data_IF_656275818216
#
_entry.id   IF_656275818216
#
_cell.length_a   1.000
_cell.length_b   1.000
_cell.length_c   1.000
_cell.angle_alpha   90.00
_cell.angle_beta   90.00
_cell.angle_gamma   90.00
#
_symmetry.space_group_name_H-M   'P 1'
#
loop_
_entity.id
_entity.type
_entity.pdbx_description
1 polymer ?
#
# COMPACT_ATOMS: atom_id res chain seq x y z
N UNK A 1 6.28 0.62 -13.35
CA UNK A 1 7.32 0.30 -12.14
C UNK A 1 8.43 0.66 -12.74
N UNK A 2 9.36 1.60 -12.57
CA UNK A 2 10.44 2.07 -13.38
C UNK A 2 11.53 2.00 -12.14
N UNK A 3 12.70 1.18 -13.07
CA UNK A 3 13.95 0.48 -11.79
C UNK A 3 14.81 1.46 -12.72
N UNK A 4 15.35 2.28 -11.50
CA UNK A 4 16.67 3.07 -11.57
C UNK A 4 18.03 2.75 -11.12
N UNK A 5 19.01 3.04 -11.37
CA UNK A 5 20.44 2.59 -10.41
C UNK A 5 20.76 2.91 -9.23
N UNK A 6 19.51 3.68 -8.72
CA UNK A 6 19.14 4.09 -7.22
C UNK A 6 18.44 3.79 -6.48
N UNK A 7 17.10 3.70 -7.33
CA UNK A 7 15.98 2.97 -6.48
C UNK A 7 14.65 2.88 -7.80
N UNK A 8 14.01 1.72 -6.98
CA UNK A 8 12.26 1.54 -7.47
C UNK A 8 11.43 2.14 -7.20
N UNK A 9 11.11 2.63 -7.93
CA UNK A 9 9.64 3.95 -8.01
C UNK A 9 8.44 3.22 -8.35
N UNK A 10 7.49 3.31 -7.68
CA UNK A 10 5.94 2.70 -8.11
C UNK A 10 5.54 3.61 -8.78
N UNK A 11 5.28 3.60 -10.19
CA UNK A 11 3.84 4.23 -10.43
C UNK A 11 2.75 2.98 -11.02
N UNK A 12 2.25 2.40 -10.23
CA UNK A 12 0.85 1.85 -11.16
C UNK A 12 -0.24 1.89 -10.87
N UNK A 13 -0.65 1.93 -11.97
CA UNK A 13 -2.01 2.13 -12.58
C UNK A 13 -3.11 1.26 -12.27
N UNK A 14 -3.95 1.24 -11.17
CA UNK A 14 -4.69 0.06 -11.02
C UNK A 14 -6.27 0.87 -11.39
N UNK A 15 -6.68 -0.09 -12.85
CA UNK A 15 -7.51 -0.30 -13.68
C UNK A 15 -8.98 -0.80 -12.52
N UNK A 16 -9.85 -0.40 -12.25
CA UNK A 16 -11.37 -0.26 -11.69
C UNK A 16 -11.41 -1.83 -11.97
N UNK A 17 -11.19 -2.74 -12.86
CA UNK A 17 -11.42 -3.97 -12.98
C UNK A 17 -10.74 -4.87 -11.97
N UNK A 18 -9.27 -4.33 -11.55
CA UNK A 18 -8.48 -4.78 -10.28
C UNK A 18 -8.93 -4.06 -9.23
N UNK A 19 -10.08 -4.04 -9.08
CA UNK A 19 -10.96 -3.22 -7.36
C UNK A 19 -10.40 -4.61 -6.54
N UNK A 20 -10.08 -4.42 -5.29
CA UNK A 20 -10.25 -5.16 -4.54
C UNK A 20 -8.75 -5.27 -3.91
N UNK A 21 -8.11 -5.89 -2.49
CA UNK A 21 -7.34 -6.51 -2.04
C UNK A 21 -6.22 -7.45 -3.38
N UNK A 22 -5.08 -6.88 -3.54
CA UNK A 22 -4.04 -7.89 -4.15
C UNK A 22 -2.64 -7.64 -3.16
N UNK A 23 -2.07 -8.74 -3.37
CA UNK A 23 -0.84 -8.89 -2.46
C UNK A 23 -0.16 -9.20 -3.85
N UNK A 24 0.84 -9.04 -3.69
CA UNK A 24 2.74 -9.67 -4.67
C UNK A 24 3.54 -9.78 -3.56
N UNK A 25 3.19 -11.12 -3.14
CA UNK A 25 4.89 -11.89 -1.86
C UNK A 25 5.89 -12.08 -2.13
N UNK A 26 7.04 -12.22 -1.91
CA UNK A 26 8.21 -12.87 -2.30
C UNK A 26 9.12 -12.19 -3.86
N UNK A 27 8.74 -10.39 -3.48
CA UNK A 27 9.11 -9.59 -5.23
C UNK A 27 10.53 -9.83 -4.79
N UNK A 28 11.56 -10.36 -5.58
CA UNK A 28 12.99 -9.84 -5.20
C UNK A 28 13.31 -8.59 -5.84
N UNK A 29 13.70 -7.47 -4.97
CA UNK A 29 14.37 -6.33 -5.54
C UNK A 29 15.55 -6.38 -4.47
N UNK A 30 16.55 -6.68 -6.23
CA UNK A 30 18.13 -6.20 -5.47
C UNK A 30 18.53 -7.40 -4.38
N UNK A 31 19.06 -6.80 -3.19
CA UNK A 31 19.26 -7.69 -1.56
C UNK A 31 18.03 -7.52 -1.00
N UNK A 32 16.96 -7.07 -1.10
CA UNK A 32 15.87 -7.01 -0.78
C UNK A 32 14.28 -8.18 -0.97
N UNK A 33 13.93 -8.59 -0.66
CA UNK A 33 12.54 -9.48 -1.23
C UNK A 33 11.79 -8.19 -0.38
N UNK A 34 10.64 -8.16 -1.27
CA UNK A 34 9.56 -7.01 -1.02
C UNK A 34 7.84 -8.17 -0.79
N UNK A 35 7.21 -8.04 0.26
CA UNK A 35 5.85 -8.11 0.01
C UNK A 35 5.13 -7.02 0.16
N UNK A 36 4.27 -6.75 -1.42
CA UNK A 36 3.71 -5.57 -1.38
C UNK A 36 2.27 -6.06 -1.63
N UNK A 37 1.38 -5.05 -0.82
CA UNK A 37 -0.19 -4.70 -0.46
C UNK A 37 -0.64 -3.58 -1.54
N UNK A 38 -1.07 -4.53 -2.31
CA UNK A 38 -2.02 -2.98 -2.78
C UNK A 38 -3.51 -3.42 -2.42
N UNK A 39 -3.99 -2.26 -1.99
CA UNK A 39 -5.44 -1.98 -1.74
C UNK A 39 -5.87 -0.95 -2.50
N UNK A 40 -7.17 -0.92 -3.14
CA UNK A 40 -8.02 0.14 -4.16
C UNK A 40 -7.82 -0.07 -5.52
N UNK A 41 -7.98 0.78 -5.72
CA UNK A 41 -8.07 1.02 -7.26
C UNK A 41 -8.26 2.93 -7.77
N UNK A 42 -7.78 3.45 -8.89
CA UNK A 42 -7.56 4.89 -9.19
C UNK A 42 -6.00 4.94 -9.90
N UNK A 43 -6.16 6.38 -10.31
CA UNK A 43 -5.14 6.93 -11.02
C UNK A 43 -3.74 7.71 -10.23
N UNK A 44 -4.59 8.16 -8.72
CA UNK A 44 -3.64 8.48 -7.71
C UNK A 44 -3.13 7.50 -6.55
N UNK A 45 -2.12 7.67 -5.98
CA UNK A 45 -1.59 6.88 -4.89
C UNK A 45 -2.01 8.07 -3.24
N UNK A 46 -2.91 7.41 -2.65
CA UNK A 46 -3.18 8.11 -1.38
C UNK A 46 -2.22 7.77 -0.54
N UNK A 47 -1.84 6.83 -0.24
CA UNK A 47 -0.57 6.45 0.70
C UNK A 47 0.16 5.53 0.68
N UNK A 48 1.61 5.21 0.34
CA UNK A 48 1.98 4.24 0.62
C UNK A 48 2.96 4.18 1.94
N UNK A 49 3.20 2.72 2.40
CA UNK A 49 4.57 2.68 3.65
C UNK A 49 5.07 1.84 3.39
N UNK A 50 6.34 1.84 3.93
CA UNK A 50 7.59 0.56 4.36
C UNK A 50 7.61 -0.27 5.20
N UNK A 51 7.39 -0.99 6.15
CA UNK A 51 7.27 -1.43 7.19
C UNK A 51 6.70 -0.45 8.31
N UNK A 52 5.21 0.05 7.78
CA UNK A 52 4.71 0.99 8.88
C UNK A 52 4.98 2.29 8.39
N UNK A 53 6.19 2.81 8.21
CA UNK A 53 6.76 4.27 7.92
C UNK A 53 6.34 4.50 6.16
N UNK A 54 5.93 5.74 6.58
CA UNK A 54 5.69 6.59 5.37
C UNK A 54 6.63 6.49 4.47
N UNK A 55 6.43 6.40 3.36
CA UNK A 55 7.20 6.22 2.42
C UNK A 55 7.18 7.23 0.68
N UNK A 56 8.25 8.00 0.88
CA UNK A 56 7.92 9.49 0.11
C UNK A 56 8.30 9.44 -1.47
N UNK A 57 7.18 9.62 -2.03
CA UNK A 57 7.46 9.65 -3.54
C UNK A 57 7.36 8.16 -4.49
N UNK A 58 7.08 7.46 -3.38
CA UNK A 58 6.49 5.84 -3.64
C UNK A 58 7.83 4.99 -3.91
N UNK A 59 8.92 5.58 -3.38
CA UNK A 59 10.63 5.37 -3.81
C UNK A 59 11.00 4.32 -2.87
N UNK A 60 11.64 3.24 -3.61
CA UNK A 60 12.29 2.18 -2.44
C UNK A 60 13.52 2.27 -2.89
N UNK A 61 14.68 2.65 -2.02
CA UNK A 61 16.21 2.66 -2.38
C UNK A 61 16.67 1.75 -2.74
N UNK A 62 17.86 1.69 -3.71
CA UNK A 62 18.29 0.55 -4.10
C UNK A 62 19.58 -0.38 -2.70
N UNK A 63 19.68 0.43 -1.69
CA UNK A 63 20.54 -0.22 -0.63
C UNK A 63 19.60 -0.58 0.38
N UNK A 64 18.52 -0.82 0.29
CA UNK A 64 17.31 -2.24 1.12
C UNK A 64 17.74 -3.04 0.76
N UNK A 65 17.76 -3.95 2.11
CA UNK A 65 18.39 -4.70 2.61
C UNK A 65 17.62 -5.81 3.25
N UNK A 66 17.45 -7.34 2.89
CA UNK A 66 16.15 -7.64 3.73
C UNK A 66 15.07 -7.90 3.32
N UNK A 67 13.67 -8.39 4.20
CA UNK A 67 12.26 -8.50 3.86
C UNK A 67 11.53 -6.95 4.27
N UNK A 68 10.97 -6.87 3.18
CA UNK A 68 10.58 -5.68 4.02
C UNK A 68 8.62 -5.61 3.34
N UNK A 69 7.86 -5.15 4.02
CA UNK A 69 6.29 -5.06 3.77
C UNK A 69 5.95 -3.57 3.01
N UNK A 70 5.70 -4.02 2.16
CA UNK A 70 5.27 -2.18 1.02
C UNK A 70 3.59 -2.54 1.55
N UNK A 71 2.84 -1.29 2.08
CA UNK A 71 1.40 -1.46 1.77
C UNK A 71 1.24 -0.15 1.14
N UNK A 72 0.54 -0.19 -0.01
CA UNK A 72 -0.13 0.54 -1.54
C UNK A 72 -1.76 0.94 -0.94
N UNK A 73 -2.19 2.17 -0.42
CA UNK A 73 -3.31 2.71 -0.46
C UNK A 73 -3.72 3.41 -1.47
N UNK A 74 -4.98 3.10 -2.53
CA UNK A 74 -5.17 4.36 -3.88
C UNK A 74 -6.64 4.89 -2.98
N UNK A 75 -6.76 5.75 -3.54
CA UNK A 75 -7.77 6.80 -3.76
C UNK A 75 -9.29 6.33 -4.18
N UNK A 76 -10.09 5.30 -4.11
CA UNK A 76 -11.67 4.86 -4.52
C UNK A 76 -12.70 5.69 -5.29
N UNK A 77 -11.57 6.66 -6.41
CA UNK A 77 -12.68 7.38 -6.94
C UNK A 77 -13.08 6.42 -8.23
N UNK A 78 -14.82 6.43 -8.50
CA UNK A 78 -15.43 5.63 -9.41
C UNK A 78 -15.22 6.86 -10.54
N UNK A 79 -14.63 6.49 -11.89
CA UNK A 79 -14.52 7.27 -12.74
C UNK A 79 -15.68 8.19 -12.90
N UNK A 80 -17.23 7.76 -12.77
CA UNK A 80 -18.38 8.18 -12.53
C UNK A 80 -18.77 9.29 -12.09
N UNK A 81 -17.96 9.74 -10.86
CA UNK A 81 -17.97 10.91 -10.30
C UNK A 81 -16.95 12.44 -10.42
N UNK A 82 -16.59 12.74 -11.43
CA UNK A 82 -16.09 13.58 -11.55
C UNK A 82 -17.14 14.91 -12.66
N UNK A 83 -18.03 14.43 -11.03
CA UNK A 83 -18.94 15.89 -10.77
C UNK A 83 -19.12 16.29 -9.03
N UNK A 84 -18.22 16.73 -8.96
CA UNK A 84 -18.40 17.55 -7.55
C UNK A 84 -17.23 18.05 -7.37
N UNK A 85 -16.46 18.77 -8.12
CA UNK A 85 -15.34 19.95 -7.30
C UNK A 85 -16.59 20.88 -6.65
N UNK A 86 -16.63 20.52 -5.56
CA UNK A 86 -17.35 21.33 -4.63
C UNK A 86 -17.79 20.75 -3.12
N UNK A 87 -16.92 20.73 -2.21
CA UNK A 87 -17.62 19.71 -0.74
C UNK A 87 -17.75 18.63 -0.65
N UNK A 88 -16.42 18.04 0.06
CA UNK A 88 -16.57 17.36 1.02
C UNK A 88 -15.15 17.37 1.48
N UNK A 89 -14.47 18.07 2.34
CA UNK A 89 -13.79 17.89 3.53
C UNK A 89 -14.36 16.89 4.74
N UNK A 90 -14.11 16.23 5.45
CA UNK A 90 -15.02 14.76 6.56
C UNK A 90 -15.33 13.90 5.58
N UNK A 91 -14.52 13.23 6.54
CA UNK A 91 -15.26 11.84 6.19
C UNK A 91 -14.33 10.10 5.24
N UNK A 92 -13.22 10.67 5.41
CA UNK A 92 -12.39 9.16 5.24
C UNK A 92 -11.29 8.69 5.64
N UNK A 93 -11.62 8.58 7.29
CA UNK A 93 -10.04 8.27 8.10
C UNK A 93 -11.18 6.85 8.68
N UNK A 94 -10.71 5.43 7.57
CA UNK A 94 -10.18 4.35 8.62
C UNK A 94 -10.59 3.33 7.39
N UNK A 95 -9.25 2.78 6.82
CA UNK A 95 -9.04 1.59 6.02
C UNK A 95 -8.01 1.01 5.78
N UNK A 96 -6.95 1.58 6.52
CA UNK A 96 -5.45 0.98 6.27
C UNK A 96 -4.27 0.51 7.62
N UNK A 97 -5.49 0.72 8.86
CA UNK A 97 -4.76 0.28 9.85
C UNK A 97 -6.24 -0.84 10.59
N UNK A 98 -5.55 -1.89 10.30
CA UNK A 98 -6.27 -3.30 10.88
C UNK A 98 -5.69 -4.46 10.01
N UNK A 99 -4.62 -4.67 10.70
CA UNK A 99 -4.00 -5.90 10.72
C UNK A 99 -3.75 -6.54 12.04
N UNK A 100 -4.12 -6.93 13.20
CA UNK A 100 -3.47 -7.63 14.32
C UNK A 100 -4.25 -8.99 14.02
N UNK A 101 -3.58 -9.94 14.30
CA UNK A 101 -3.87 -11.29 13.54
C UNK A 101 -4.40 -12.17 15.16
N UNK A 102 -5.05 -13.19 15.05
CA UNK A 102 -5.28 -14.03 16.34
C UNK A 102 -4.74 -14.90 16.47
N UNK A 103 -4.44 -15.29 17.75
CA UNK A 103 -3.82 -16.40 18.73
C UNK A 103 -2.56 -16.02 19.22
N UNK A 104 -2.54 -16.27 21.23
CA UNK A 104 -2.98 -17.86 21.70
C UNK A 104 -3.21 -17.64 22.57
N UNK A 105 -4.24 -18.59 23.25
CA UNK A 105 -4.29 -19.27 24.64
C UNK A 105 -3.20 -18.61 25.95
N UNK A 106 -3.62 -19.23 27.18
CA UNK A 106 -2.61 -18.90 28.16
C UNK A 106 -3.18 -18.31 29.55
N UNK A 107 -3.87 -19.34 30.75
CA UNK A 107 -4.03 -19.43 31.82
C UNK A 107 -4.03 -18.26 32.72
N UNK A 108 -4.65 -18.56 33.79
CA UNK A 108 -4.25 -17.85 35.22
C UNK A 108 -5.70 -17.83 36.31
N UNK A 109 -5.87 -18.61 36.35
CA UNK A 109 -7.25 -19.08 37.63
C UNK A 109 -6.17 -18.40 38.89
N UNK A 110 -6.73 -17.55 39.36
CA UNK A 110 -6.41 -17.90 40.90
C UNK A 110 -7.96 -16.81 41.19
#
# INVERSE_FOLDING_TARGET
MDMQADALIFKPFIPEVLKGERTLTNFKYRNAVLDIKLNGYGKKIKSITIDGKPLPQAMVPATLKGRHQLILCWLMINQTEVKLQNLKTIFYRRTCLKREQPDQLGKGES
#
